data_IF_120756178846
#
_entry.id   IF_120756178846
#
_cell.length_a   1.000
_cell.length_b   1.000
_cell.length_c   1.000
_cell.angle_alpha   90.00
_cell.angle_beta   90.00
_cell.angle_gamma   90.00
#
_symmetry.space_group_name_H-M   'P 1'
#
loop_
_entity.id
_entity.type
_entity.pdbx_description
1 polymer ?
#
# COMPACT_ATOMS: atom_id res chain seq x y z
N UNK A 1 17.37 -14.73 -0.30
CA UNK A 1 15.89 -15.22 0.51
C UNK A 1 15.66 -14.01 0.50
N UNK A 2 13.50 -14.03 0.63
CA UNK A 2 13.05 -13.33 0.59
C UNK A 2 13.05 -12.85 2.07
N UNK A 3 13.26 -11.52 2.78
CA UNK A 3 12.90 -11.35 3.48
C UNK A 3 11.70 -10.19 4.00
N UNK A 4 10.48 -10.66 4.62
CA UNK A 4 9.35 -9.75 4.40
C UNK A 4 8.53 -8.95 6.21
N UNK A 5 8.12 -7.69 6.00
CA UNK A 5 7.79 -6.93 7.14
C UNK A 5 6.80 -6.54 6.28
N UNK A 6 5.59 -6.47 7.54
CA UNK A 6 4.38 -5.92 7.36
C UNK A 6 4.18 -4.37 7.99
N UNK A 7 3.33 -3.78 6.99
CA UNK A 7 2.95 -2.29 7.02
C UNK A 7 1.46 -2.13 6.95
N UNK A 8 1.21 -1.37 8.26
CA UNK A 8 -0.30 -0.77 8.01
C UNK A 8 -0.27 0.72 7.96
N UNK A 9 -1.06 1.20 7.24
CA UNK A 9 -1.24 2.35 7.16
C UNK A 9 -2.91 2.33 7.98
N UNK A 10 -2.85 3.74 8.66
CA UNK A 10 -4.55 3.72 9.45
C UNK A 10 -4.85 5.50 10.01
N UNK A 11 -6.24 5.13 9.87
CA UNK A 11 -6.73 6.76 10.43
C UNK A 11 -8.02 6.65 11.21
N UNK A 12 -8.38 6.55 12.27
CA UNK A 12 -9.26 6.80 13.27
C UNK A 12 -10.10 5.41 13.26
N UNK A 13 -9.32 3.94 12.98
CA UNK A 13 -10.27 2.83 12.71
C UNK A 13 -9.17 1.62 13.90
N UNK A 14 -9.31 2.58 14.85
CA UNK A 14 -8.55 1.48 16.41
C UNK A 14 -9.16 0.61 16.51
N UNK A 15 -10.71 0.53 16.67
CA UNK A 15 -11.51 -0.18 17.00
C UNK A 15 -11.88 -1.39 15.82
N UNK A 16 -11.13 -1.38 14.39
CA UNK A 16 -11.19 -2.53 13.81
C UNK A 16 -10.17 -3.02 13.91
N UNK A 17 -8.27 -1.79 13.63
CA UNK A 17 -7.11 -2.37 13.94
C UNK A 17 -6.93 -3.22 15.13
N UNK A 18 -6.94 -2.83 16.10
CA UNK A 18 -6.68 -3.55 17.63
C UNK A 18 -7.26 -4.66 17.32
N UNK A 19 -8.25 -5.26 17.46
CA UNK A 19 -8.40 -7.21 16.98
C UNK A 19 -7.26 -7.42 16.13
N UNK A 20 -7.10 -6.71 14.56
CA UNK A 20 -6.16 -7.23 13.67
C UNK A 20 -4.87 -7.68 14.48
N UNK A 21 -4.29 -6.66 14.65
CA UNK A 21 -2.90 -6.77 15.28
C UNK A 21 -2.61 -8.02 16.30
N UNK A 22 -3.51 -8.38 17.05
CA UNK A 22 -3.28 -9.33 17.89
C UNK A 22 -3.07 -10.92 16.94
N UNK A 23 -4.18 -10.53 16.15
CA UNK A 23 -4.28 -11.74 14.75
C UNK A 23 -3.20 -11.75 14.24
N UNK A 24 -2.60 -10.96 13.92
CA UNK A 24 -1.15 -10.47 13.33
C UNK A 24 0.21 -10.40 14.39
N UNK A 25 -0.17 -10.49 15.00
CA UNK A 25 1.09 -11.01 16.34
C UNK A 25 1.17 -12.67 16.25
N UNK A 26 0.32 -13.32 16.21
CA UNK A 26 0.40 -14.83 16.35
C UNK A 26 1.21 -15.67 14.33
N UNK A 27 0.58 -14.47 13.43
CA UNK A 27 0.38 -15.13 12.14
C UNK A 27 2.27 -14.86 11.71
N UNK A 28 2.24 -13.30 11.96
CA UNK A 28 3.85 -12.39 11.98
C UNK A 28 4.95 -12.84 13.30
N UNK A 29 4.46 -13.77 13.85
CA UNK A 29 5.40 -13.76 15.13
C UNK A 29 7.11 -13.78 14.71
N UNK A 30 7.61 -12.89 15.39
CA UNK A 30 9.13 -13.04 15.37
C UNK A 30 9.31 -11.82 14.04
N UNK A 31 8.03 -11.59 13.38
CA UNK A 31 8.45 -10.34 12.06
C UNK A 31 8.00 -9.08 12.91
N UNK A 32 8.75 -8.14 11.82
CA UNK A 32 8.25 -6.60 12.60
C UNK A 32 7.09 -5.92 11.19
N UNK A 33 5.94 -5.51 12.07
CA UNK A 33 4.67 -4.88 11.99
C UNK A 33 4.64 -3.52 12.06
N UNK A 34 4.73 -2.70 10.99
CA UNK A 34 4.95 -1.07 11.76
C UNK A 34 3.29 -0.50 10.96
N UNK A 35 2.84 0.18 11.80
CA UNK A 35 1.81 0.80 11.82
C UNK A 35 1.59 2.45 11.37
N UNK A 36 1.09 3.13 10.71
CA UNK A 36 1.56 4.69 10.58
C UNK A 36 -0.03 4.99 10.71
N UNK A 37 0.41 5.41 11.93
CA UNK A 37 -1.28 6.34 12.48
C UNK A 37 -1.42 7.70 12.25
N UNK A 38 -2.04 8.03 11.24
CA UNK A 38 -2.37 9.37 10.74
C UNK A 38 -3.60 9.94 11.64
N UNK A 39 -4.45 9.08 12.77
CA UNK A 39 -5.06 9.72 13.13
C UNK A 39 -5.12 9.88 14.43
N UNK A 40 -6.00 10.53 15.27
CA UNK A 40 -6.20 10.86 16.82
C UNK A 40 -6.87 9.86 17.03
N UNK A 41 -6.42 8.58 17.64
CA UNK A 41 -6.82 7.28 18.14
C UNK A 41 -5.82 6.70 18.85
N UNK A 42 -6.27 6.16 20.28
CA UNK A 42 -5.23 5.02 20.65
C UNK A 42 -5.04 3.53 20.15
N UNK A 43 -3.94 2.84 19.84
CA UNK A 43 -3.67 1.73 19.03
C UNK A 43 -2.49 1.14 20.36
N UNK A 44 -2.57 0.34 20.71
CA UNK A 44 -1.50 -0.42 21.53
C UNK A 44 -0.84 -1.59 20.56
N UNK A 45 0.50 -1.52 20.66
CA UNK A 45 1.02 -2.34 20.54
C UNK A 45 1.01 -3.87 20.87
N UNK A 46 0.35 -4.96 20.19
CA UNK A 46 0.77 -6.68 20.82
C UNK A 46 1.90 -7.09 20.21
N UNK A 47 2.89 -7.19 21.76
CA UNK A 47 3.93 -7.75 21.42
C UNK A 47 5.44 -7.05 20.92
N UNK A 48 6.62 -7.88 20.81
CA UNK A 48 7.76 -7.03 21.16
C UNK A 48 7.71 -6.15 19.15
N UNK A 49 7.35 -6.88 18.38
CA UNK A 49 7.89 -6.68 16.68
C UNK A 49 7.13 -5.41 16.37
N UNK A 50 5.91 -5.34 17.39
CA UNK A 50 5.18 -4.56 17.10
C UNK A 50 5.36 -2.75 16.77
N UNK A 51 5.50 -1.63 15.78
CA UNK A 51 5.69 -0.43 15.75
C UNK A 51 4.73 -0.18 15.19
N UNK A 52 4.47 1.44 16.37
CA UNK A 52 3.27 2.34 15.75
C UNK A 52 4.24 3.51 15.84
N UNK A 53 4.00 4.32 14.47
CA UNK A 53 4.35 5.41 14.29
C UNK A 53 3.44 6.56 14.53
N UNK A 54 3.05 7.44 14.83
CA UNK A 54 2.01 8.05 15.41
C UNK A 54 2.34 9.83 14.57
N UNK A 55 1.32 9.98 13.67
CA UNK A 55 1.65 11.34 12.75
C UNK A 55 1.03 12.34 13.51
N UNK A 56 1.79 13.79 13.79
CA UNK A 56 1.26 14.76 13.58
C UNK A 56 0.05 15.70 12.41
N UNK A 57 0.13 15.11 11.66
CA UNK A 57 -1.06 14.99 10.48
C UNK A 57 -0.53 13.63 10.01
N UNK A 58 -2.12 14.09 8.99
CA UNK A 58 -2.40 12.81 7.91
C UNK A 58 -1.65 13.34 6.86
N UNK A 59 -0.60 12.11 6.62
CA UNK A 59 -0.18 11.59 5.25
C UNK A 59 -0.86 11.92 4.19
N UNK A 60 -1.95 10.70 4.19
CA UNK A 60 -3.16 10.20 2.82
C UNK A 60 -2.01 8.57 2.80
N UNK A 61 -2.40 8.25 1.98
CA UNK A 61 -2.42 6.90 1.65
C UNK A 61 -0.81 6.54 0.74
N UNK A 62 -0.67 7.09 0.06
CA UNK A 62 0.69 7.65 -0.81
C UNK A 62 1.56 7.82 -0.03
N UNK A 63 1.47 8.67 1.13
CA UNK A 63 2.92 9.60 1.93
C UNK A 63 2.75 7.97 3.38
N UNK A 64 1.72 7.92 3.47
CA UNK A 64 1.74 6.81 4.58
C UNK A 64 2.54 5.37 3.98
N UNK A 65 2.17 4.90 2.79
CA UNK A 65 3.32 3.76 1.96
C UNK A 65 4.20 4.78 2.08
N UNK A 66 4.91 5.39 1.11
CA UNK A 66 6.39 5.94 1.44
C UNK A 66 6.62 5.70 2.29
N UNK A 67 6.28 6.32 3.59
CA UNK A 67 7.02 6.40 5.24
C UNK A 67 7.30 4.51 5.69
N UNK A 68 6.01 3.77 5.39
CA UNK A 68 6.36 2.28 5.63
C UNK A 68 7.65 1.57 4.54
N UNK A 69 7.38 2.03 3.35
CA UNK A 69 8.61 1.43 2.07
C UNK A 69 10.17 1.92 2.65
N UNK A 70 10.41 3.33 3.09
CA UNK A 70 11.16 3.76 3.78
C UNK A 70 12.02 3.45 4.91
N UNK A 71 11.56 3.33 5.75
CA UNK A 71 11.36 2.38 7.14
C UNK A 71 11.60 0.99 6.80
N UNK A 72 11.00 0.24 6.44
CA UNK A 72 11.28 -1.47 6.48
C UNK A 72 12.16 -1.70 5.46
N UNK A 73 12.24 -0.81 4.71
CA UNK A 73 13.68 -1.37 3.49
C UNK A 73 15.16 -0.60 4.26
N UNK A 74 14.90 0.14 4.75
CA UNK A 74 15.81 0.70 5.49
C UNK A 74 15.87 -0.03 6.53
N UNK A 75 15.67 -1.04 7.00
CA UNK A 75 15.90 -2.07 8.22
C UNK A 75 16.49 -3.53 7.15
N UNK A 76 16.78 -3.26 5.96
CA UNK A 76 17.20 -4.50 4.91
C UNK A 76 16.27 -5.41 4.69
N UNK A 77 14.94 -5.08 4.87
CA UNK A 77 14.17 -5.86 4.62
C UNK A 77 14.25 -6.48 2.61
N UNK A 78 13.88 -7.17 2.11
CA UNK A 78 14.02 -7.06 1.21
C UNK A 78 12.33 -7.06 0.15
N UNK A 79 11.34 -7.34 0.93
CA UNK A 79 9.98 -6.88 1.01
C UNK A 79 9.04 -6.42 2.10
N UNK A 80 8.18 -5.69 1.39
CA UNK A 80 6.91 -5.20 2.01
C UNK A 80 5.74 -5.61 1.56
N UNK A 81 4.58 -6.28 2.78
CA UNK A 81 3.90 -6.37 2.62
C UNK A 81 2.41 -5.16 3.06
N UNK A 82 1.89 -4.07 2.33
CA UNK A 82 1.00 -3.54 2.55
C UNK A 82 0.01 -4.09 2.77
N UNK A 83 -1.15 -3.60 3.86
CA UNK A 83 -2.65 -4.27 4.06
C UNK A 83 -3.01 -3.23 4.61
N UNK A 84 -4.59 -2.39 3.94
CA UNK A 84 -5.40 -1.76 4.57
C UNK A 84 -5.61 -2.16 6.03
N UNK A 85 -5.94 -1.13 6.81
CA UNK A 85 -6.21 -1.58 8.49
C UNK A 85 -8.28 -2.06 8.67
N UNK A 86 -8.80 -2.18 7.87
CA UNK A 86 -10.05 -3.05 7.65
C UNK A 86 -9.92 -4.30 6.86
N UNK A 87 -8.95 -5.35 6.56
CA UNK A 87 -8.84 -6.07 6.21
C UNK A 87 -7.82 -7.74 6.79
N UNK A 88 -8.08 -8.93 6.72
CA UNK A 88 -7.36 -9.69 7.18
C UNK A 88 -6.95 -10.46 6.19
N UNK A 89 -5.49 -10.89 6.19
CA UNK A 89 -5.16 -11.69 5.63
C UNK A 89 -4.19 -13.10 6.43
N UNK A 90 -5.10 -14.00 6.39
CA UNK A 90 -4.37 -14.94 7.23
C UNK A 90 -3.52 -15.96 6.31
N UNK A 91 -2.38 -15.08 6.39
CA UNK A 91 -0.63 -15.58 5.59
C UNK A 91 -0.01 -15.28 6.70
N UNK A 92 0.83 -16.08 6.74
CA UNK A 92 2.23 -16.09 7.77
C UNK A 92 3.26 -15.52 7.30
N UNK A 93 4.26 -14.85 7.39
CA UNK A 93 5.50 -14.18 6.55
C UNK A 93 6.04 -15.44 6.24
N UNK A 94 6.51 -16.71 6.61
CA UNK A 94 7.39 -17.68 6.16
C UNK A 94 6.51 -18.01 4.65
N UNK A 95 5.25 -18.41 4.82
CA UNK A 95 4.47 -19.01 3.70
C UNK A 95 4.64 -18.18 2.25
N UNK A 96 4.47 -16.81 3.02
CA UNK A 96 4.69 -15.66 1.64
C UNK A 96 6.28 -15.85 1.21
N UNK A 97 7.14 -15.91 2.02
CA UNK A 97 8.74 -15.38 1.56
C UNK A 97 8.54 -16.93 0.77
N UNK A 98 8.42 -18.31 1.25
CA UNK A 98 8.32 -19.34 0.36
C UNK A 98 7.63 -19.34 -0.69
N UNK A 99 6.44 -18.31 -1.19
CA UNK A 99 5.38 -18.35 -2.08
C UNK A 99 6.12 -17.55 -3.28
N UNK A 100 6.66 -16.24 -2.92
CA UNK A 100 7.59 -15.20 -3.59
C UNK A 100 8.53 -15.68 -4.30
N UNK A 101 9.50 -17.14 -3.17
CA UNK A 101 10.63 -16.99 -3.81
C UNK A 101 10.21 -18.55 -5.21
N UNK A 102 9.29 -19.12 -4.73
CA UNK A 102 8.65 -19.94 -6.30
C UNK A 102 8.11 -19.40 -7.50
N UNK A 103 7.50 -18.74 -7.00
CA UNK A 103 6.87 -17.21 -8.10
C UNK A 103 7.60 -16.05 -8.29
N UNK A 104 8.70 -16.09 -8.47
CA UNK A 104 9.49 -14.77 -8.71
C UNK A 104 8.79 -13.38 -9.54
N UNK A 105 8.18 -12.20 -9.40
CA UNK A 105 7.66 -11.04 -10.29
C UNK A 105 8.17 -9.80 -9.49
N UNK A 106 8.14 -8.76 -9.98
CA UNK A 106 8.13 -7.76 -9.60
C UNK A 106 7.29 -6.74 -8.69
N UNK A 107 6.11 -7.61 -8.39
CA UNK A 107 4.89 -6.74 -7.85
C UNK A 107 3.84 -8.07 -7.60
N UNK A 108 3.72 -8.01 -6.39
CA UNK A 108 2.35 -9.00 -5.67
C UNK A 108 0.71 -8.44 -5.48
N UNK A 109 -0.33 -8.50 -5.84
CA UNK A 109 -1.40 -8.31 -5.38
C UNK A 109 -2.57 -9.80 -5.23
N UNK A 110 -3.44 -9.10 -4.78
CA UNK A 110 -4.70 -10.00 -4.91
C UNK A 110 -5.79 -9.23 -6.03
N UNK A 111 -6.41 -10.29 -6.62
CA UNK A 111 -7.40 -9.80 -7.71
C UNK A 111 -8.42 -8.88 -7.97
N UNK A 112 -7.44 -7.84 -8.32
CA UNK A 112 -8.46 -6.65 -8.20
C UNK A 112 -8.29 -5.72 -7.57
N UNK A 113 -7.64 -5.64 -6.16
CA UNK A 113 -7.71 -4.55 -5.06
C UNK A 113 -6.61 -5.25 -4.48
N UNK A 114 -5.99 -3.25 -4.54
CA UNK A 114 -4.71 -2.61 -3.72
C UNK A 114 -4.68 -2.75 -2.91
N UNK A 115 -5.88 -3.29 -2.10
CA UNK A 115 -5.80 -3.24 -0.26
C UNK A 115 -4.81 -4.13 0.64
N UNK A 116 -4.30 -5.10 -0.43
CA UNK A 116 -3.39 -6.14 0.10
C UNK A 116 -1.96 -6.45 -1.26
N UNK A 117 -1.10 -6.01 -0.95
CA UNK A 117 0.04 -6.13 -1.95
C UNK A 117 1.14 -6.63 -1.34
N UNK A 118 2.49 -7.14 -1.63
CA UNK A 118 3.79 -6.92 -1.72
C UNK A 118 4.56 -5.91 -2.88
N UNK A 119 5.72 -5.89 -2.24
CA UNK A 119 6.62 -4.69 -2.74
C UNK A 119 7.51 -5.53 -2.76
N UNK A 120 8.15 -5.66 -3.77
CA UNK A 120 9.99 -5.72 -3.70
C UNK A 120 11.01 -4.49 -3.32
N UNK A 121 11.92 -4.87 -2.74
CA UNK A 121 12.99 -3.76 -2.80
C UNK A 121 13.11 -2.84 -4.44
N UNK A 122 13.59 -3.97 -4.93
CA UNK A 122 14.19 -3.78 -6.05
C UNK A 122 13.20 -3.23 -7.18
N UNK A 123 11.75 -3.21 -6.93
CA UNK A 123 10.73 -2.76 -7.80
C UNK A 123 10.56 -1.36 -7.21
N UNK A 124 11.00 -0.80 -5.76
CA UNK A 124 10.33 0.14 -5.10
C UNK A 124 11.72 1.36 -5.75
N UNK A 125 13.24 0.85 -6.13
CA UNK A 125 13.99 1.40 -6.67
C UNK A 125 14.00 1.90 -8.16
N UNK A 126 13.55 0.65 -8.60
CA UNK A 126 12.95 1.32 -10.50
C UNK A 126 12.12 2.49 -10.31
N UNK A 127 10.91 2.31 -9.79
CA UNK A 127 10.25 2.76 -10.00
C UNK A 127 9.44 4.12 -9.20
N UNK A 128 10.51 4.35 -7.93
CA UNK A 128 10.54 5.11 -6.76
C UNK A 128 9.54 5.44 -6.03
N UNK A 129 9.15 6.62 -5.71
CA UNK A 129 8.14 6.72 -4.41
C UNK A 129 6.69 6.55 -5.49
N UNK A 130 5.51 6.62 -4.10
CA UNK A 130 4.04 6.58 -4.44
C UNK A 130 4.28 8.26 -4.48
N UNK A 131 3.28 8.62 -5.32
CA UNK A 131 3.11 10.26 -5.81
C UNK A 131 2.33 10.57 -4.91
N UNK A 132 2.82 11.06 -3.85
CA UNK A 132 1.64 11.70 -2.34
C UNK A 132 1.48 13.09 -3.04
N UNK A 133 1.36 14.07 -3.74
CA UNK A 133 0.12 14.73 -4.68
C UNK A 133 -1.25 14.26 -4.62
N UNK A 134 -1.42 12.76 -4.91
CA UNK A 134 -2.46 12.16 -4.72
C UNK A 134 -2.80 12.25 -3.11
N UNK A 135 -4.19 13.31 -2.59
CA UNK A 135 -3.87 13.93 -1.61
C UNK A 135 -5.16 13.27 -0.35
N UNK A 136 -4.83 12.31 0.43
CA UNK A 136 -5.89 11.71 1.40
C UNK A 136 -5.43 9.98 0.57
N UNK A 137 -6.39 9.92 -0.44
CA UNK A 137 -6.63 8.75 -0.96
C UNK A 137 -6.94 8.45 -2.74
N UNK A 138 -6.96 7.51 -3.07
CA UNK A 138 -7.06 7.36 -4.51
C UNK A 138 -6.31 7.94 -5.81
N UNK A 139 -5.82 7.08 -6.69
CA UNK A 139 -4.96 7.13 -7.94
C UNK A 139 -3.75 6.95 -7.67
N UNK A 140 -3.40 7.15 -6.77
CA UNK A 140 -1.70 6.63 -5.83
C UNK A 140 -1.80 5.17 -6.55
N UNK A 141 -1.94 4.35 -6.59
CA UNK A 141 -2.11 2.72 -6.89
C UNK A 141 -1.93 2.44 -8.86
N UNK A 142 -3.61 3.61 -8.91
CA UNK A 142 -3.21 3.38 -10.68
C UNK A 142 -1.74 4.03 -11.34
N UNK A 143 -1.53 5.34 -10.93
CA UNK A 143 0.00 5.55 -10.89
C UNK A 143 0.84 5.16 -10.73
N UNK A 144 1.37 3.98 -9.75
CA UNK A 144 1.97 3.89 -9.56
C UNK A 144 2.41 2.02 -10.13
N UNK A 145 0.93 1.58 -10.57
CA UNK A 145 0.69 0.24 -11.63
C UNK A 145 1.39 1.09 -12.71
N UNK A 146 0.79 1.99 -13.57
CA UNK A 146 1.02 3.05 -14.48
C UNK A 146 2.39 3.03 -14.50
N UNK A 147 3.14 3.58 -13.71
CA UNK A 147 4.48 3.87 -13.91
C UNK A 147 5.21 2.13 -14.01
N UNK A 148 5.46 1.08 -13.34
CA UNK A 148 5.69 -0.36 -13.47
C UNK A 148 5.54 -0.39 -14.72
N UNK A 149 4.32 -0.74 -15.46
CA UNK A 149 3.95 -0.94 -17.04
C UNK A 149 4.40 -0.62 -17.44
N UNK A 150 4.69 1.02 -17.64
CA UNK A 150 5.93 1.90 -18.60
C UNK A 150 7.36 1.26 -18.40
N UNK A 151 7.70 1.01 -17.06
CA UNK A 151 9.07 0.08 -16.89
C UNK A 151 8.92 -1.17 -17.44
N UNK A 152 8.12 -2.07 -18.09
CA UNK A 152 7.72 -3.29 -18.65
C UNK A 152 7.92 -4.80 -17.38
N UNK A 153 7.48 -4.01 -16.34
CA UNK A 153 7.35 -4.70 -14.69
C UNK A 153 6.06 -5.75 -14.68
N UNK A 154 6.61 -7.31 -13.98
CA UNK A 154 5.62 -7.90 -14.52
C UNK A 154 4.98 -7.84 -12.85
N UNK A 155 3.59 -7.93 -12.76
CA UNK A 155 2.83 -8.15 -11.66
C UNK A 155 1.94 -8.73 -11.61
N UNK A 156 2.22 -9.99 -10.44
CA UNK A 156 1.83 -11.17 -10.37
C UNK A 156 0.58 -11.01 -9.65
N UNK A 157 -0.52 -11.13 -10.45
CA UNK A 157 -2.42 -11.18 -9.73
C UNK A 157 -2.20 -12.03 -9.78
N UNK A 158 -2.34 -12.82 -8.39
CA UNK A 158 -3.20 -14.22 -7.54
C UNK A 158 -4.14 -14.34 -6.47
N UNK A 159 -4.86 -15.24 -6.55
CA UNK A 159 -5.86 -15.18 -4.95
C UNK A 159 -5.03 -15.46 -3.60
N UNK A 160 -3.29 -15.86 -3.80
CA UNK A 160 -2.76 -16.18 -2.52
C UNK A 160 -3.14 -14.57 -1.45
N UNK A 161 -2.87 -13.80 -2.76
CA UNK A 161 -2.86 -12.27 -1.90
C UNK A 161 -4.27 -11.17 -1.81
N UNK A 162 -5.18 -12.35 -1.78
CA UNK A 162 -6.47 -11.94 -1.90
C UNK A 162 -6.89 -12.16 -0.55
N UNK A 163 -7.68 -11.24 0.77
CA UNK A 163 -7.61 -10.84 2.18
C UNK A 163 -8.63 -11.67 2.51
N UNK A 164 -8.58 -12.26 3.23
CA UNK A 164 -10.03 -14.03 3.86
C UNK A 164 -10.68 -13.05 4.14
N UNK A 165 -10.83 -11.33 5.14
CA UNK A 165 -11.57 -10.61 5.13
C UNK A 165 -11.16 -9.64 5.01
N UNK A 166 -12.56 -9.10 4.59
CA UNK A 166 -12.40 -7.18 3.95
C UNK A 166 -13.61 -6.99 3.97
N UNK A 167 -13.57 -5.72 4.95
CA UNK A 167 -14.50 -4.10 5.25
C UNK A 167 -14.19 -3.25 4.54
N UNK A 168 -14.81 -3.24 3.27
CA UNK A 168 -14.58 -2.52 2.16
C UNK A 168 -14.96 -1.11 2.49
N UNK A 169 -13.87 0.22 2.81
CA UNK A 169 -13.72 1.32 3.08
C UNK A 169 -14.34 1.65 4.12
N UNK A 170 -14.13 1.41 5.50
CA UNK A 170 -14.94 1.79 6.75
C UNK A 170 -14.08 3.27 6.93
N UNK A 171 -13.38 3.63 6.72
CA UNK A 171 -12.55 4.69 7.21
C UNK A 171 -13.43 5.91 6.41
N UNK A 172 -13.63 5.99 4.92
CA UNK A 172 -14.51 6.86 4.36
C UNK A 172 -15.76 6.94 5.20
N UNK A 173 -16.54 5.31 4.81
CA UNK A 173 -17.76 5.51 5.98
C UNK A 173 -18.12 6.13 7.11
N UNK A 174 -17.09 5.90 8.02
CA UNK A 174 -16.95 6.83 9.15
C UNK A 174 -16.90 8.71 8.91
N UNK A 175 -15.96 8.82 8.30
CA UNK A 175 -15.21 9.88 7.51
C UNK A 175 -15.48 10.31 6.30
N UNK A 176 -16.54 10.98 6.05
CA UNK A 176 -16.45 11.03 4.75
C UNK A 176 -15.20 12.48 3.91
N UNK A 177 -15.12 13.28 4.80
CA UNK A 177 -14.73 14.37 4.46
C UNK A 177 -12.76 13.93 3.79
N UNK A 178 -12.45 12.62 4.27
CA UNK A 178 -11.27 11.38 3.44
C UNK A 178 -11.51 11.54 2.52
N UNK A 179 -13.01 11.32 1.59
CA UNK A 179 -12.96 11.41 0.14
C UNK A 179 -12.92 13.25 -0.35
N UNK A 180 -12.72 13.98 -0.17
CA UNK A 180 -12.51 15.44 -0.73
C UNK A 180 -11.96 15.85 -1.36
N UNK A 181 -11.00 15.11 -1.70
CA UNK A 181 -9.91 15.12 -2.93
C UNK A 181 -10.16 13.94 -3.68
N UNK A 182 -11.01 13.69 -4.10
CA UNK A 182 -11.18 12.23 -4.95
C UNK A 182 -11.12 12.92 -6.53
N UNK A 183 -12.53 13.76 -6.65
CA UNK A 183 -12.05 14.88 -7.89
C UNK A 183 -10.95 15.22 -8.49
N UNK A 184 -10.02 15.57 -7.34
CA UNK A 184 -9.12 16.70 -7.97
C UNK A 184 -7.89 15.59 -8.37
N UNK A 185 -7.99 14.56 -7.57
CA UNK A 185 -6.86 13.66 -7.56
C UNK A 185 -7.28 12.94 -9.10
N UNK A 186 -8.55 12.48 -9.23
CA UNK A 186 -8.95 12.32 -10.79
C UNK A 186 -8.02 13.14 -11.54
N UNK A 187 -8.28 14.26 -11.48
CA UNK A 187 -8.24 14.93 -12.21
C UNK A 187 -6.71 15.29 -12.34
N UNK A 188 -5.79 15.71 -11.39
CA UNK A 188 -4.50 15.43 -11.44
C UNK A 188 -3.79 13.58 -12.26
N UNK A 189 -4.74 13.06 -12.28
CA UNK A 189 -4.41 11.81 -12.66
C UNK A 189 -4.27 11.63 -14.10
N UNK A 190 -5.52 12.56 -15.05
CA UNK A 190 -5.48 13.01 -16.00
C UNK A 190 -4.72 13.70 -16.93
N UNK A 191 -4.74 14.73 -16.15
CA UNK A 191 -3.34 15.23 -16.09
C UNK A 191 -2.13 15.32 -16.55
N UNK A 192 -1.69 14.10 -15.89
CA UNK A 192 -0.66 13.75 -15.38
C UNK A 192 0.06 12.67 -16.91
N UNK A 193 -0.90 11.73 -17.33
CA UNK A 193 -0.90 10.54 -17.75
C UNK A 193 -1.84 10.53 -19.23
N UNK A 194 -2.54 11.54 -19.41
CA UNK A 194 -3.53 12.05 -20.41
C UNK A 194 -4.90 11.14 -21.15
N UNK A 195 -5.02 10.72 -20.00
CA UNK A 195 -6.54 9.71 -19.83
C UNK A 195 -7.09 9.45 -18.53
N UNK A 196 -7.84 8.54 -18.77
CA UNK A 196 -8.27 7.82 -16.95
C UNK A 196 -7.35 6.73 -16.93
N UNK A 197 -7.16 5.82 -15.99
CA UNK A 197 -6.74 4.75 -15.73
C UNK A 197 -6.98 3.57 -17.03
N UNK A 198 -6.14 3.18 -17.16
CA UNK A 198 -6.48 2.11 -18.41
C UNK A 198 -6.56 2.99 -19.93
N UNK A 199 -6.69 4.10 -19.83
CA UNK A 199 -6.77 4.66 -21.01
C UNK A 199 -5.45 6.20 -21.00
N UNK A 200 -4.18 5.81 -20.66
CA UNK A 200 -3.68 6.75 -20.10
C UNK A 200 -2.75 6.64 -21.94
N UNK A 201 -2.27 8.07 -21.99
CA UNK A 201 -1.57 8.39 -23.33
C UNK A 201 -0.37 9.15 -23.73
N UNK A 202 -0.14 9.30 -22.32
CA UNK A 202 1.45 10.19 -22.34
C UNK A 202 2.16 8.52 -21.62
N UNK A 203 3.49 8.65 -22.19
CA UNK A 203 4.40 7.38 -21.75
C UNK A 203 5.34 8.67 -20.42
N UNK A 204 5.52 10.31 -20.52
CA UNK A 204 5.58 10.66 -19.43
C UNK A 204 5.08 11.77 -18.78
N UNK A 205 5.15 11.98 -16.93
CA UNK A 205 3.99 12.74 -16.68
C UNK A 205 4.00 14.43 -17.05
N UNK A 206 2.77 14.72 -17.37
CA UNK A 206 2.33 15.71 -17.81
C UNK A 206 2.66 15.98 -19.23
N UNK A 207 3.31 15.09 -20.26
CA UNK A 207 3.45 15.25 -21.40
C UNK A 207 2.48 16.45 -22.10
N UNK A 208 3.19 17.93 -22.58
CA UNK A 208 2.08 18.57 -23.69
C UNK A 208 2.16 17.79 -24.99
N UNK A 209 0.52 17.59 -25.46
CA UNK A 209 0.47 17.33 -26.74
C UNK A 209 0.53 18.37 -27.48
N UNK A 210 1.72 18.64 -28.36
CA UNK A 210 2.18 19.98 -28.94
C UNK A 210 1.19 19.47 -30.31
N UNK A 211 -0.07 20.30 -30.74
CA UNK A 211 -0.74 20.12 -31.18
C UNK A 211 -0.48 21.12 -32.82
N UNK A 212 0.30 20.65 -33.78
CA UNK A 212 0.88 20.97 -35.32
C UNK A 212 -0.50 21.41 -36.16
#
# INVERSE_FOLDING_TARGET
MATIALGIPTINQAELLQPLLERYSENWYGRHTYIIDNGNQKIDPVGSKQRIVKMSYNLGVAGSWNLLCRTIFGFGYSHIAILNDDIYWNKNADDIESYIEQNPADFYVGLGQWCCFVLPYETYEKVGMFDDKFVNAYFEDNDYEYRMKLLGLSVHKNEFFNPDEYKQSQSIRKDPSLNVNFESNKMRYIEKWGGFPREEKFTKPFEKIIAY
#
